data_IF_884968473897
#
_entry.id   IF_884968473897
#
_cell.length_a   1.000
_cell.length_b   1.000
_cell.length_c   1.000
_cell.angle_alpha   90.00
_cell.angle_beta   90.00
_cell.angle_gamma   90.00
#
_symmetry.space_group_name_H-M   'P 1'
#
loop_
_entity.id
_entity.type
_entity.pdbx_description
1 polymer ?
#
# COMPACT_ATOMS: atom_id res chain seq x y z
N UNK A 1 -7.94 -59.69 -18.33
CA UNK A 1 -6.66 -59.60 -19.23
C UNK A 1 -7.67 -60.09 -21.02
N UNK A 2 -7.06 -59.59 -21.96
CA UNK A 2 -6.90 -60.09 -23.15
C UNK A 2 -6.31 -58.59 -23.67
N UNK A 3 -5.32 -59.05 -24.58
CA UNK A 3 -4.30 -58.86 -25.12
C UNK A 3 -4.15 -58.22 -26.91
N UNK A 4 -3.91 -57.01 -27.17
CA UNK A 4 -3.15 -56.94 -28.70
C UNK A 4 -3.42 -57.01 -29.71
N UNK A 5 -3.50 -56.44 -30.86
CA UNK A 5 -2.72 -55.36 -31.32
C UNK A 5 -3.41 -54.37 -32.42
N UNK A 6 -3.23 -53.31 -33.32
CA UNK A 6 -2.34 -53.34 -34.66
C UNK A 6 -3.65 -52.28 -35.14
N UNK A 7 -3.21 -50.71 -35.78
CA UNK A 7 -1.86 -50.15 -36.07
C UNK A 7 -2.67 -48.61 -37.25
N UNK A 8 -1.77 -47.97 -36.88
CA UNK A 8 -0.98 -46.46 -37.50
C UNK A 8 -2.20 -45.13 -38.39
N UNK A 9 -1.96 -44.14 -37.61
CA UNK A 9 -1.96 -43.34 -38.30
C UNK A 9 -0.47 -41.61 -37.10
N UNK A 10 -0.03 -41.55 -38.50
CA UNK A 10 0.87 -40.40 -38.02
C UNK A 10 1.03 -39.01 -38.61
N UNK A 11 1.14 -38.05 -37.52
CA UNK A 11 0.95 -36.74 -37.92
C UNK A 11 1.04 -35.92 -37.12
N UNK A 12 2.38 -35.26 -36.43
CA UNK A 12 2.86 -33.80 -36.72
C UNK A 12 2.60 -33.07 -35.59
N UNK A 13 3.57 -31.87 -35.57
CA UNK A 13 4.03 -31.12 -33.98
C UNK A 13 2.78 -30.08 -34.08
N UNK A 14 2.89 -29.95 -32.75
CA UNK A 14 2.71 -28.17 -32.07
C UNK A 14 3.67 -28.20 -30.86
N UNK A 15 4.68 -28.08 -30.62
CA UNK A 15 5.15 -27.34 -29.23
C UNK A 15 4.92 -26.31 -29.52
N UNK A 16 4.03 -25.85 -28.38
CA UNK A 16 3.58 -24.44 -28.51
C UNK A 16 4.58 -23.30 -27.19
N UNK A 17 5.55 -23.16 -28.13
CA UNK A 17 6.62 -22.40 -27.59
C UNK A 17 5.91 -21.45 -26.33
N UNK A 18 5.54 -21.00 -24.89
CA UNK A 18 5.14 -20.65 -24.57
C UNK A 18 6.45 -19.04 -24.16
N UNK A 19 6.11 -18.35 -25.03
CA UNK A 19 7.48 -17.09 -24.80
C UNK A 19 7.48 -16.42 -23.46
N UNK A 20 8.59 -16.18 -23.28
CA UNK A 20 9.21 -15.87 -22.20
C UNK A 20 8.83 -14.34 -20.99
N UNK A 21 7.63 -14.02 -22.13
CA UNK A 21 7.43 -12.42 -21.41
C UNK A 21 6.57 -12.56 -21.28
N UNK A 22 5.55 -13.59 -21.17
CA UNK A 22 4.22 -14.03 -20.30
C UNK A 22 4.46 -14.16 -18.66
N UNK A 23 5.88 -15.15 -18.46
CA UNK A 23 6.33 -15.36 -16.90
C UNK A 23 6.88 -14.35 -16.56
N UNK A 24 7.71 -13.43 -17.11
CA UNK A 24 8.04 -12.01 -16.33
C UNK A 24 7.56 -11.12 -15.71
N UNK A 25 6.23 -11.17 -16.54
CA UNK A 25 4.68 -10.33 -16.23
C UNK A 25 3.57 -10.85 -15.22
N UNK A 26 3.86 -12.28 -14.63
CA UNK A 26 3.16 -12.94 -13.52
C UNK A 26 4.20 -12.79 -12.57
N UNK A 27 5.70 -13.19 -12.38
CA UNK A 27 6.60 -12.74 -11.59
C UNK A 27 6.57 -10.97 -10.90
N UNK A 28 6.32 -10.27 -11.70
CA UNK A 28 6.33 -8.70 -11.47
C UNK A 28 4.86 -8.38 -10.43
N UNK A 29 3.44 -9.13 -10.94
CA UNK A 29 2.36 -9.30 -10.55
C UNK A 29 2.45 -9.50 -9.09
N UNK A 30 2.92 -10.75 -8.79
CA UNK A 30 3.28 -11.44 -7.55
C UNK A 30 4.40 -10.49 -6.13
N UNK A 31 5.39 -10.02 -6.78
CA UNK A 31 6.23 -8.79 -6.18
C UNK A 31 5.42 -7.83 -5.78
N UNK A 32 4.79 -7.37 -6.67
CA UNK A 32 4.06 -5.77 -5.74
C UNK A 32 2.84 -6.01 -5.34
N UNK A 33 2.24 -7.07 -4.94
CA UNK A 33 1.17 -7.97 -3.64
C UNK A 33 2.28 -8.27 -2.82
N UNK A 34 3.26 -8.55 -2.71
CA UNK A 34 4.55 -9.23 -1.63
C UNK A 34 4.60 -8.20 -1.32
N UNK A 35 4.97 -6.55 -1.69
CA UNK A 35 5.90 -5.77 -1.36
C UNK A 35 4.15 -4.25 -0.77
N UNK A 36 3.01 -4.71 -0.92
CA UNK A 36 2.11 -4.30 -0.21
C UNK A 36 1.46 -5.26 1.12
N UNK A 37 1.47 -6.50 0.60
CA UNK A 37 1.11 -6.94 2.05
C UNK A 37 2.11 -6.50 3.37
N UNK A 38 3.83 -6.86 2.81
CA UNK A 38 4.53 -6.63 4.03
C UNK A 38 4.03 -4.87 4.58
N UNK A 39 3.69 -4.36 3.75
CA UNK A 39 3.36 -2.57 4.61
C UNK A 39 2.49 -2.48 5.19
N UNK A 40 1.25 -3.06 5.01
CA UNK A 40 0.15 -3.53 5.66
C UNK A 40 0.10 -4.08 6.81
N UNK A 41 1.41 -4.87 7.20
CA UNK A 41 1.56 -5.59 8.79
C UNK A 41 2.45 -4.43 9.87
N UNK A 42 3.04 -3.48 9.27
CA UNK A 42 3.79 -2.60 10.02
C UNK A 42 3.40 -1.29 9.89
N UNK A 43 2.08 -0.85 9.10
CA UNK A 43 1.26 0.29 9.45
C UNK A 43 0.67 0.39 10.54
N UNK A 44 0.18 -0.21 11.50
CA UNK A 44 -0.31 -0.48 12.48
C UNK A 44 0.41 0.35 13.85
N UNK A 45 1.79 -0.30 13.86
CA UNK A 45 2.26 -0.25 14.83
C UNK A 45 2.84 1.36 15.12
N UNK A 46 3.15 2.45 14.27
CA UNK A 46 3.68 3.86 14.32
C UNK A 46 2.08 5.25 14.08
N UNK A 47 0.71 4.56 14.17
CA UNK A 47 -0.18 5.47 13.87
C UNK A 47 -0.26 6.07 15.67
N UNK A 48 -0.59 6.94 15.80
CA UNK A 48 -0.79 7.79 17.21
C UNK A 48 -2.18 8.66 16.17
N UNK A 49 -3.11 8.12 17.28
CA UNK A 49 -4.13 8.49 17.26
C UNK A 49 -4.61 9.97 17.21
N UNK A 50 -5.87 10.67 16.62
CA UNK A 50 -6.19 11.95 16.71
C UNK A 50 -7.59 11.86 17.42
N UNK A 51 -8.13 11.14 16.54
CA UNK A 51 -9.83 10.69 16.61
C UNK A 51 -10.24 8.92 15.77
N UNK A 52 -11.25 8.51 16.66
CA UNK A 52 -12.18 7.73 15.40
C UNK A 52 -11.51 7.24 14.68
N UNK A 53 -11.27 8.10 13.69
CA UNK A 53 -10.88 7.73 12.21
C UNK A 53 -9.78 8.79 11.28
N UNK A 54 -8.75 9.04 12.45
CA UNK A 54 -7.88 10.14 12.00
C UNK A 54 -6.81 10.17 12.83
N UNK A 55 -5.79 9.41 12.05
CA UNK A 55 -4.41 9.09 12.51
C UNK A 55 -3.41 10.02 12.04
N UNK A 56 -2.01 10.38 13.16
CA UNK A 56 -1.01 10.58 12.36
C UNK A 56 0.32 9.48 12.26
N UNK A 57 1.10 9.29 11.40
CA UNK A 57 2.10 8.26 11.16
C UNK A 57 2.93 8.72 10.59
N UNK A 58 4.53 8.53 11.19
CA UNK A 58 5.87 8.61 10.37
C UNK A 58 6.33 7.44 9.54
N UNK A 59 6.61 7.62 8.59
CA UNK A 59 6.88 6.39 7.54
C UNK A 59 7.98 7.39 6.48
N UNK A 60 8.62 6.49 5.76
CA UNK A 60 9.57 6.32 4.62
C UNK A 60 9.27 6.26 3.49
N UNK A 61 9.00 7.02 2.74
CA UNK A 61 8.76 6.92 1.36
C UNK A 61 9.97 7.40 0.20
N UNK A 62 10.24 6.65 -0.47
CA UNK A 62 11.16 7.08 -1.63
C UNK A 62 12.87 7.07 -0.88
N UNK A 63 13.18 7.31 0.42
CA UNK A 63 13.95 7.78 0.71
C UNK A 63 13.60 9.44 1.53
N UNK A 64 12.73 9.30 1.84
CA UNK A 64 12.15 10.54 2.28
C UNK A 64 11.11 10.68 3.44
N UNK A 65 11.32 10.93 4.57
CA UNK A 65 10.86 11.01 5.70
C UNK A 65 9.28 11.80 5.46
N UNK A 66 8.21 11.09 5.81
CA UNK A 66 6.91 11.65 5.79
C UNK A 66 5.99 11.54 6.89
N UNK A 67 5.28 12.84 7.13
CA UNK A 67 4.69 13.02 8.93
C UNK A 67 2.82 12.89 7.75
N UNK A 68 2.63 12.00 8.14
CA UNK A 68 1.17 11.46 7.41
C UNK A 68 0.09 11.59 8.63
N UNK A 69 -1.25 12.95 8.09
CA UNK A 69 -2.29 13.43 9.04
C UNK A 69 -3.31 12.71 8.17
N UNK A 70 -3.76 11.53 8.31
CA UNK A 70 -4.36 11.57 7.65
C UNK A 70 -6.20 10.41 8.11
N UNK A 71 -6.97 11.18 7.28
CA UNK A 71 -8.56 10.18 8.11
C UNK A 71 -8.49 8.47 7.22
N UNK A 72 -9.09 8.03 7.58
CA UNK A 72 -9.12 6.29 7.81
C UNK A 72 -10.71 5.88 7.44
N UNK A 73 -10.91 5.08 6.43
CA UNK A 73 -12.46 4.15 6.37
C UNK A 73 -11.85 2.47 6.75
N UNK A 74 -13.12 2.18 7.22
CA UNK A 74 -13.05 1.16 7.34
C UNK A 74 -13.59 -0.11 6.31
N UNK A 75 -12.84 -0.67 5.80
CA UNK A 75 -13.49 -1.36 4.56
C UNK A 75 -13.27 -3.08 5.06
N UNK A 76 -13.88 -3.70 5.38
CA UNK A 76 -14.32 -4.84 6.25
C UNK A 76 -13.39 -5.60 7.40
N UNK A 77 -13.61 -4.45 8.86
CA UNK A 77 -12.48 -4.90 9.80
C UNK A 77 -10.92 -4.78 9.26
N UNK A 78 -10.86 -3.92 8.40
CA UNK A 78 -9.16 -3.36 8.11
C UNK A 78 -9.47 -1.55 7.80
N UNK A 79 -8.53 -0.97 8.76
CA UNK A 79 -8.62 0.19 8.19
C UNK A 79 -7.57 0.50 6.85
N UNK A 80 -8.30 1.29 5.89
CA UNK A 80 -7.33 1.72 4.96
C UNK A 80 -7.51 3.24 4.97
N UNK A 81 -6.21 4.04 4.41
CA UNK A 81 -6.24 4.94 4.58
C UNK A 81 -6.89 6.23 3.49
N UNK A 82 -7.68 6.77 3.43
CA UNK A 82 -8.41 7.60 2.99
C UNK A 82 -8.14 8.50 2.05
N UNK A 83 -9.07 9.44 1.02
CA UNK A 83 -8.51 10.38 0.34
C UNK A 83 -8.05 11.95 1.23
N UNK A 84 -8.62 12.27 2.07
CA UNK A 84 -8.37 13.10 3.15
C UNK A 84 -7.78 12.96 3.86
N UNK A 85 -6.44 14.22 4.36
CA UNK A 85 -5.41 14.07 4.85
C UNK A 85 -3.99 14.51 4.36
N UNK A 86 -2.70 14.98 4.54
CA UNK A 86 -1.80 15.27 4.19
C UNK A 86 -0.33 14.83 4.80
N UNK A 87 0.32 14.71 3.47
CA UNK A 87 1.52 14.26 4.13
C UNK A 87 2.84 15.14 3.98
N UNK A 88 3.21 15.39 5.08
CA UNK A 88 4.17 16.78 5.48
C UNK A 88 5.63 16.42 5.69
N UNK A 89 6.49 17.29 4.66
CA UNK A 89 7.66 17.09 4.77
C UNK A 89 8.20 17.15 6.35
N UNK A 90 9.53 16.79 6.52
CA UNK A 90 10.28 17.07 7.65
C UNK A 90 10.20 18.67 7.82
N UNK A 91 10.41 19.14 6.94
CA UNK A 91 10.37 20.70 7.19
C UNK A 91 9.53 21.24 6.97
N UNK A 92 8.13 20.84 6.66
CA UNK A 92 6.96 21.34 6.86
C UNK A 92 6.61 21.05 8.25
N UNK A 93 6.73 19.77 9.02
CA UNK A 93 5.85 19.85 10.31
C UNK A 93 7.00 20.51 11.32
N UNK A 94 8.14 20.83 10.73
CA UNK A 94 9.23 22.08 11.96
C UNK A 94 8.43 22.97 12.18
N UNK A 95 7.80 23.38 11.02
CA UNK A 95 7.20 24.99 10.95
C UNK A 95 6.11 24.78 11.46
N UNK A 96 5.58 23.48 11.07
CA UNK A 96 3.88 23.39 12.20
C UNK A 96 4.23 23.75 13.16
N UNK A 97 5.43 23.23 13.77
CA UNK A 97 5.32 23.21 15.73
C UNK A 97 5.85 24.33 15.89
N UNK A 98 6.57 25.18 15.02
CA UNK A 98 6.87 26.73 15.32
C UNK A 98 5.98 27.76 15.41
N UNK A 99 4.85 27.33 15.09
CA UNK A 99 3.66 28.05 14.65
C UNK A 99 2.60 27.31 15.37
N UNK A 100 3.14 26.59 16.75
CA UNK A 100 1.48 26.31 17.37
C UNK A 100 1.12 27.34 18.31
N UNK A 101 1.74 28.31 18.93
CA UNK A 101 1.71 29.34 19.57
C UNK A 101 0.68 30.36 19.09
N UNK A 102 0.73 30.78 17.59
CA UNK A 102 0.16 31.64 16.98
C UNK A 102 -0.94 30.98 16.47
N UNK A 103 -1.05 29.26 16.11
CA UNK A 103 -2.27 28.79 15.82
C UNK A 103 -3.70 28.67 17.27
N UNK A 104 -2.89 28.35 18.76
CA UNK A 104 -3.90 28.10 19.25
C UNK A 104 -4.03 29.58 19.78
N UNK A 105 -3.85 30.66 19.31
CA UNK A 105 -4.28 32.01 19.24
C UNK A 105 -5.39 32.32 18.95
N UNK A 106 -5.16 31.74 17.41
CA UNK A 106 -6.20 31.92 16.67
C UNK A 106 -7.48 30.86 16.92
N UNK A 107 -6.87 29.48 17.43
CA UNK A 107 -8.34 29.04 17.83
C UNK A 107 -8.73 29.38 18.88
N UNK A 108 -8.08 29.87 20.14
CA UNK A 108 -8.89 30.93 20.93
C UNK A 108 -10.01 31.86 21.07
N UNK A 109 -9.63 32.72 19.44
CA UNK A 109 -10.11 33.82 19.23
C UNK A 109 -11.55 33.28 18.76
N UNK A 110 -11.71 31.92 17.79
CA UNK A 110 -12.61 31.40 17.30
C UNK A 110 -13.53 30.42 17.97
N UNK A 111 -13.23 30.13 19.40
CA UNK A 111 -13.61 29.11 19.90
C UNK A 111 -14.24 29.55 21.74
N UNK A 112 -13.47 30.29 22.10
CA UNK A 112 -13.57 30.92 23.25
C UNK A 112 -14.69 32.21 22.79
#
# INVERSE_FOLDING_TARGET
MPKHKSKAYVSDSDDSDISDDEKAAKKRKLEKKKKQAEREEDEGSDMIQLSNKRYVSVREFKGKCLIDIREYYDAGGELKPGKKGISLTTDQWRRLKESMDDIDEKITDLVG
#
